data_IF_866410314872
#
_entry.id   IF_866410314872
#
_cell.length_a   1.000
_cell.length_b   1.000
_cell.length_c   1.000
_cell.angle_alpha   90.00
_cell.angle_beta   90.00
_cell.angle_gamma   90.00
#
_symmetry.space_group_name_H-M   'P 1'
#
loop_
_entity.id
_entity.type
_entity.pdbx_description
1 polymer ?
#
# COMPACT_ATOMS: atom_id res chain seq x y z
N UNK A 1 -29.46 -5.04 -56.63
CA UNK A 1 -28.14 -5.59 -56.88
C UNK A 1 -26.90 -5.80 -55.70
N UNK A 2 -26.73 -7.27 -55.58
CA UNK A 2 -26.44 -7.89 -54.05
C UNK A 2 -24.96 -8.25 -54.50
N UNK A 3 -23.88 -7.01 -53.89
CA UNK A 3 -22.65 -7.79 -53.99
C UNK A 3 -22.33 -8.21 -53.28
N UNK A 4 -22.20 -9.51 -53.17
CA UNK A 4 -21.54 -11.03 -52.87
C UNK A 4 -20.44 -10.71 -52.39
N UNK A 5 -19.89 -10.34 -50.89
CA UNK A 5 -18.48 -9.87 -50.36
C UNK A 5 -17.87 -11.25 -50.68
N UNK A 6 -16.64 -11.41 -50.82
CA UNK A 6 -15.79 -12.68 -50.88
C UNK A 6 -15.03 -13.05 -49.73
N UNK A 7 -15.84 -14.22 -48.93
CA UNK A 7 -15.85 -14.38 -47.75
C UNK A 7 -14.25 -14.61 -47.65
N UNK A 8 -13.33 -14.71 -46.57
CA UNK A 8 -12.01 -15.05 -46.77
C UNK A 8 -10.51 -14.05 -47.07
N UNK A 9 -11.16 -12.63 -47.16
CA UNK A 9 -10.18 -11.49 -47.06
C UNK A 9 -8.99 -11.90 -46.25
N UNK A 10 -7.85 -11.33 -46.56
CA UNK A 10 -6.88 -11.09 -45.06
C UNK A 10 -7.41 -10.45 -44.32
N UNK A 11 -7.63 -9.35 -45.21
CA UNK A 11 -8.02 -7.81 -43.44
C UNK A 11 -9.15 -8.78 -42.81
N UNK A 12 -10.08 -9.52 -43.31
CA UNK A 12 -11.25 -10.07 -42.63
C UNK A 12 -10.61 -11.15 -41.63
N UNK A 13 -9.70 -11.66 -42.13
CA UNK A 13 -8.95 -12.42 -40.95
C UNK A 13 -8.14 -11.97 -39.70
N UNK A 14 -7.57 -10.69 -40.08
CA UNK A 14 -6.86 -9.80 -39.11
C UNK A 14 -7.59 -9.18 -38.68
N UNK A 15 -9.05 -8.78 -38.77
CA UNK A 15 -10.22 -8.26 -37.69
C UNK A 15 -10.67 -9.40 -37.00
N UNK A 16 -10.51 -10.88 -37.25
CA UNK A 16 -10.92 -12.18 -36.77
C UNK A 16 -9.93 -12.71 -35.43
N UNK A 17 -8.73 -11.79 -35.36
CA UNK A 17 -7.64 -12.11 -34.30
C UNK A 17 -8.20 -11.22 -32.65
N UNK A 18 -8.55 -12.00 -31.95
CA UNK A 18 -9.26 -11.14 -30.54
C UNK A 18 -7.48 -10.65 -30.21
N UNK A 19 -7.22 -9.65 -30.06
CA UNK A 19 -6.18 -8.77 -29.30
C UNK A 19 -5.56 -9.39 -28.32
N UNK A 20 -4.48 -9.73 -28.08
CA UNK A 20 -4.13 -10.56 -27.37
C UNK A 20 -4.03 -9.73 -25.88
N UNK A 21 -4.89 -9.79 -25.07
CA UNK A 21 -4.82 -9.14 -23.33
C UNK A 21 -3.35 -8.26 -23.25
N UNK A 22 -2.97 -7.59 -23.15
CA UNK A 22 -1.63 -7.60 -22.71
C UNK A 22 -1.30 -8.20 -21.41
N UNK A 23 -0.27 -8.87 -21.25
CA UNK A 23 0.56 -9.33 -19.52
C UNK A 23 1.54 -8.48 -19.75
N UNK A 24 0.41 -7.87 -18.14
CA UNK A 24 1.51 -7.08 -17.13
C UNK A 24 2.36 -7.33 -15.97
N UNK A 25 3.21 -7.34 -16.01
CA UNK A 25 4.10 -7.59 -14.78
C UNK A 25 3.67 -7.28 -13.63
N UNK A 26 3.77 -7.53 -11.98
CA UNK A 26 3.35 -7.06 -11.29
C UNK A 26 3.84 -5.38 -10.86
N UNK A 27 5.26 -5.09 -11.30
CA UNK A 27 5.42 -3.66 -10.78
C UNK A 27 4.85 -3.00 -11.83
N UNK A 28 4.31 -2.84 -13.07
CA UNK A 28 3.50 -2.26 -14.01
C UNK A 28 1.88 -2.47 -13.68
N UNK A 29 1.56 -3.56 -12.89
CA UNK A 29 0.42 -3.55 -12.26
C UNK A 29 0.19 -2.74 -10.87
N UNK A 30 1.39 -2.73 -10.15
CA UNK A 30 1.13 -1.30 -9.27
C UNK A 30 1.27 0.19 -9.56
N UNK A 31 1.75 0.15 -10.82
CA UNK A 31 2.37 1.15 -11.07
C UNK A 31 1.13 1.88 -12.04
N UNK A 32 0.34 1.27 -12.55
CA UNK A 32 -0.72 1.56 -12.80
C UNK A 32 -2.40 1.71 -12.00
N UNK A 33 -1.83 0.97 -11.03
CA UNK A 33 -2.63 0.91 -9.44
C UNK A 33 -2.88 2.33 -9.52
N UNK A 34 -1.70 2.84 -8.77
CA UNK A 34 -1.03 3.85 -8.35
C UNK A 34 -1.76 5.27 -9.48
N UNK A 35 -1.84 5.28 -10.93
CA UNK A 35 -2.44 5.74 -11.91
C UNK A 35 -4.03 5.70 -12.20
N UNK A 36 -4.39 5.07 -11.17
CA UNK A 36 -5.81 4.97 -10.95
C UNK A 36 -6.36 4.54 -12.26
N UNK A 37 -5.51 3.39 -12.97
CA UNK A 37 -6.22 2.54 -14.21
C UNK A 37 -6.45 1.36 -13.93
N UNK A 38 -7.62 0.57 -14.27
CA UNK A 38 -8.02 -0.53 -14.52
C UNK A 38 -6.74 -1.55 -14.60
N UNK A 39 -6.83 -2.35 -13.13
CA UNK A 39 -5.85 -3.47 -12.85
C UNK A 39 -6.91 -5.08 -12.67
N UNK A 40 -6.64 -5.76 -13.18
CA UNK A 40 -7.12 -7.51 -12.69
C UNK A 40 -5.48 -8.11 -11.88
N UNK A 41 -5.84 -8.37 -11.34
CA UNK A 41 -5.18 -9.32 -10.50
C UNK A 41 -5.06 -10.84 -10.72
N UNK A 42 -4.61 -11.69 -11.97
CA UNK A 42 -3.76 -13.22 -12.08
C UNK A 42 -4.07 -13.89 -10.87
N UNK A 43 -3.70 -15.37 -11.41
CA UNK A 43 -3.14 -16.14 -10.00
C UNK A 43 -1.68 -16.55 -9.94
N UNK A 44 -0.88 -15.52 -10.65
CA UNK A 44 0.12 -15.53 -10.40
C UNK A 44 0.60 -14.57 -10.20
N UNK A 45 -0.14 -13.48 -9.12
CA UNK A 45 0.18 -12.55 -8.41
C UNK A 45 0.38 -12.80 -7.00
N UNK A 46 1.26 -12.38 -6.23
CA UNK A 46 1.77 -12.43 -5.24
C UNK A 46 1.53 -11.73 -3.94
N UNK A 47 0.73 -11.84 -3.08
CA UNK A 47 0.48 -10.70 -2.00
C UNK A 47 1.04 -10.06 -1.32
N UNK A 48 2.63 -10.94 -0.60
CA UNK A 48 3.67 -10.93 -0.30
C UNK A 48 4.74 -9.96 -0.79
N UNK A 49 5.39 -10.37 -1.83
CA UNK A 49 6.05 -10.11 -3.02
C UNK A 49 5.22 -8.35 -3.32
N UNK A 50 3.89 -7.86 -3.19
CA UNK A 50 3.66 -6.24 -3.55
C UNK A 50 3.63 -6.01 -2.30
N UNK A 51 3.41 -6.59 -0.87
CA UNK A 51 3.85 -5.61 0.41
C UNK A 51 5.39 -5.16 0.72
N UNK A 52 6.17 -7.00 -0.06
CA UNK A 52 7.82 -6.35 0.47
C UNK A 52 8.47 -5.12 -0.84
N UNK A 53 7.83 -5.23 -2.19
CA UNK A 53 8.01 -4.40 -3.01
C UNK A 53 7.56 -2.76 -2.35
N UNK A 54 6.97 -2.47 -1.72
CA UNK A 54 6.11 -1.45 -1.24
C UNK A 54 7.02 -0.95 0.16
N UNK A 55 6.66 -2.17 1.12
CA UNK A 55 7.51 -1.17 2.14
C UNK A 55 8.78 -1.21 2.60
N UNK A 56 9.34 -2.22 1.84
CA UNK A 56 10.90 -2.51 1.84
C UNK A 56 12.36 -1.27 1.39
N UNK A 57 11.70 -0.71 -0.02
CA UNK A 57 12.36 0.75 0.06
C UNK A 57 12.11 1.92 0.79
N UNK A 58 10.61 1.70 1.75
CA UNK A 58 10.62 2.47 2.43
C UNK A 58 11.29 2.55 3.74
N UNK A 59 11.06 1.34 4.12
CA UNK A 59 12.09 1.19 5.59
C UNK A 59 13.57 1.17 5.27
N UNK A 60 13.93 1.30 4.28
CA UNK A 60 15.78 1.61 3.94
C UNK A 60 15.71 3.32 4.12
N UNK A 61 14.66 4.02 3.41
CA UNK A 61 14.89 5.12 3.36
C UNK A 61 14.63 5.77 5.17
N UNK A 62 14.10 5.20 5.77
CA UNK A 62 13.47 5.72 7.18
C UNK A 62 14.78 5.29 7.67
N UNK A 63 15.07 4.16 7.96
CA UNK A 63 16.49 3.65 8.69
C UNK A 63 17.83 4.21 8.68
N UNK A 64 17.84 5.09 7.10
CA UNK A 64 18.58 6.09 7.00
C UNK A 64 18.55 6.90 7.13
N UNK A 65 17.17 7.96 7.81
CA UNK A 65 17.12 8.80 8.04
C UNK A 65 17.30 9.35 9.51
N UNK A 66 18.26 10.62 9.57
CA UNK A 66 18.55 10.97 11.23
C UNK A 66 17.16 11.12 11.57
N UNK A 67 17.09 10.10 12.98
CA UNK A 67 15.31 10.83 13.38
C UNK A 67 14.74 10.20 13.02
N UNK A 68 14.71 8.28 12.94
CA UNK A 68 13.75 7.57 12.53
C UNK A 68 12.33 7.41 13.43
N UNK A 69 12.91 7.48 14.24
CA UNK A 69 11.64 7.14 15.72
C UNK A 69 10.22 8.60 15.28
N UNK A 70 10.51 9.54 14.15
CA UNK A 70 9.16 10.82 14.40
C UNK A 70 8.58 10.19 13.14
N UNK A 71 9.06 8.82 12.05
CA UNK A 71 7.92 8.24 11.44
C UNK A 71 7.15 7.40 12.19
N UNK A 72 6.86 7.05 13.13
CA UNK A 72 5.91 6.28 14.60
C UNK A 72 4.90 7.62 14.67
N UNK A 73 3.72 7.04 14.78
CA UNK A 73 2.39 7.91 15.40
C UNK A 73 2.86 8.32 16.83
N UNK A 74 3.26 9.01 17.58
CA UNK A 74 3.64 9.37 18.85
C UNK A 74 2.57 9.30 20.02
N UNK A 75 2.61 8.56 20.81
CA UNK A 75 1.55 8.20 22.04
C UNK A 75 0.69 9.46 22.23
N UNK A 76 1.60 10.75 22.11
CA UNK A 76 0.62 11.88 22.56
C UNK A 76 -0.40 12.02 21.82
N UNK A 77 -0.91 11.61 20.13
CA UNK A 77 -1.43 11.83 19.17
C UNK A 77 -2.48 11.07 19.51
N UNK A 78 -2.40 10.10 20.14
CA UNK A 78 -3.80 9.34 20.78
C UNK A 78 -4.66 10.13 21.33
N UNK A 79 -4.30 11.23 22.55
CA UNK A 79 -4.87 12.13 23.52
C UNK A 79 -5.23 13.28 22.80
N UNK A 80 -4.95 13.71 21.43
CA UNK A 80 -5.71 14.89 20.71
C UNK A 80 -6.64 14.97 21.20
N UNK A 81 -7.31 15.90 22.26
CA UNK A 81 -8.43 17.00 22.61
C UNK A 81 -9.10 16.97 21.45
N UNK A 82 -10.41 16.58 21.76
CA UNK A 82 -11.36 16.99 20.46
C UNK A 82 -11.64 18.39 20.17
N UNK A 83 -10.95 19.08 20.80
CA UNK A 83 -11.09 21.10 20.49
C UNK A 83 -9.80 21.54 19.35
N UNK A 84 -8.90 20.58 19.60
CA UNK A 84 -8.24 20.86 18.31
C UNK A 84 -8.56 20.24 16.92
N UNK A 85 -9.18 21.13 16.22
CA UNK A 85 -9.39 20.51 14.78
C UNK A 85 -9.20 19.21 13.85
N UNK A 86 -9.27 18.75 13.05
CA UNK A 86 -8.70 17.86 12.26
C UNK A 86 -7.45 17.92 11.96
N UNK A 87 -6.64 17.73 12.63
CA UNK A 87 -4.90 17.80 12.35
C UNK A 87 -4.81 16.49 11.39
N UNK A 88 -4.22 16.70 10.60
CA UNK A 88 -4.40 15.93 9.32
C UNK A 88 -3.08 15.11 9.80
N UNK A 89 -3.31 13.60 10.99
CA UNK A 89 -2.22 13.27 11.24
C UNK A 89 -1.05 12.83 9.98
N UNK A 90 0.22 13.21 10.61
CA UNK A 90 1.43 13.07 9.76
C UNK A 90 1.60 11.56 9.64
N UNK A 91 1.40 11.50 8.23
CA UNK A 91 1.74 10.05 7.14
C UNK A 91 2.68 9.51 7.72
N UNK A 92 2.59 8.23 8.75
CA UNK A 92 3.54 7.33 9.64
C UNK A 92 3.27 5.91 9.11
N UNK A 93 4.28 5.11 9.79
CA UNK A 93 4.56 3.81 9.70
C UNK A 93 3.01 2.82 10.52
N UNK A 94 2.29 3.41 11.07
CA UNK A 94 1.72 2.73 11.58
C UNK A 94 0.03 2.71 11.15
N UNK A 95 0.21 4.02 10.00
CA UNK A 95 -0.31 4.28 8.86
C UNK A 95 -0.82 3.16 7.64
N UNK A 96 0.70 3.31 7.49
CA UNK A 96 1.07 2.40 6.17
C UNK A 96 0.70 0.60 6.98
N UNK A 97 1.20 0.58 8.39
CA UNK A 97 0.88 -0.79 9.01
C UNK A 97 -0.53 -0.92 9.14
N UNK A 98 -1.54 0.27 9.32
CA UNK A 98 -2.98 -0.38 9.46
C UNK A 98 -3.69 -0.63 7.56
N UNK A 99 -3.07 -0.04 6.74
CA UNK A 99 -3.20 0.13 5.57
C UNK A 99 -2.73 -1.82 4.50
N UNK A 100 -1.66 -1.87 5.31
CA UNK A 100 -1.64 -3.25 4.80
C UNK A 100 -2.24 -4.65 5.41
N UNK A 101 -2.63 -4.19 7.26
CA UNK A 101 -3.59 -5.48 7.80
C UNK A 101 -4.61 -5.14 7.38
N UNK A 102 -5.22 -4.09 6.61
CA UNK A 102 -6.77 -3.81 5.67
C UNK A 102 -6.73 -4.53 4.81
N UNK A 103 -5.64 -4.74 4.00
CA UNK A 103 -5.24 -5.58 2.79
C UNK A 103 -5.50 -6.89 3.15
N UNK A 104 -4.85 -7.23 4.35
CA UNK A 104 -4.71 -8.62 4.95
C UNK A 104 -6.07 -9.55 5.34
N UNK A 105 -6.54 -8.30 6.31
CA UNK A 105 -7.99 -8.44 6.48
C UNK A 105 -8.78 -8.87 5.32
N UNK A 106 -9.45 -7.74 4.49
CA UNK A 106 -10.00 -7.87 3.26
C UNK A 106 -9.41 -9.82 2.74
N UNK A 107 -8.49 -9.89 2.52
CA UNK A 107 -7.97 -11.46 2.17
C UNK A 107 -8.34 -12.37 2.61
N UNK A 108 -7.91 -12.65 4.28
CA UNK A 108 -8.50 -13.68 4.97
C UNK A 108 -10.39 -13.30 5.15
N UNK A 109 -10.97 -12.43 4.89
CA UNK A 109 -12.31 -12.78 4.76
C UNK A 109 -12.60 -13.03 3.08
N UNK A 110 -12.36 -12.85 2.14
CA UNK A 110 -12.82 -13.62 0.94
C UNK A 110 -12.20 -15.52 1.00
N UNK A 111 -10.97 -15.50 1.52
CA UNK A 111 -10.41 -17.00 1.74
C UNK A 111 -11.60 -17.64 2.22
N UNK A 112 -11.98 -16.86 3.56
CA UNK A 112 -12.55 -17.81 4.65
C UNK A 112 -14.17 -17.90 3.96
N UNK A 113 -14.46 -16.92 2.87
CA UNK A 113 -15.59 -16.85 1.96
C UNK A 113 -16.16 -17.72 1.11
N UNK A 114 -15.14 -18.30 0.67
CA UNK A 114 -14.30 -19.40 -0.64
C UNK A 114 -14.62 -20.57 0.01
N UNK A 115 -14.04 -20.80 1.49
CA UNK A 115 -14.04 -22.13 2.18
C UNK A 115 -15.26 -22.16 2.70
N UNK A 116 -16.00 -21.22 3.19
CA UNK A 116 -17.55 -21.47 3.56
C UNK A 116 -18.34 -21.58 2.49
N UNK A 117 -18.03 -21.08 1.23
CA UNK A 117 -19.35 -21.47 0.28
C UNK A 117 -18.59 -23.16 0.07
N UNK A 118 -17.44 -23.97 -0.26
CA UNK A 118 -16.95 -24.97 -0.35
C UNK A 118 -17.64 -26.03 0.38
N UNK A 119 -17.60 -25.68 1.59
CA UNK A 119 -17.82 -26.75 2.64
C UNK A 119 -19.35 -26.63 2.37
N UNK A 120 -20.06 -25.33 2.10
CA UNK A 120 -21.91 -25.71 2.46
C UNK A 120 -22.34 -25.95 1.36
N UNK A 121 -21.73 -26.13 0.36
CA UNK A 121 -22.43 -26.75 -1.36
C UNK A 121 -23.53 -27.81 -0.76
N UNK A 122 -23.17 -29.14 0.14
CA UNK A 122 -24.14 -29.87 -0.09
C UNK A 122 -25.09 -29.28 1.00
N UNK A 123 -25.30 -28.12 1.25
CA UNK A 123 -26.38 -27.92 2.62
C UNK A 123 -27.75 -27.52 1.83
N UNK A 124 -28.52 -27.21 2.26
CA UNK A 124 -30.29 -26.62 1.90
C UNK A 124 -30.09 -24.58 1.88
N UNK A 125 -30.83 -24.13 1.08
CA UNK A 125 -30.45 -22.48 1.46
C UNK A 125 -30.48 -21.90 2.53
N UNK A 126 -31.41 -21.94 3.51
CA UNK A 126 -31.31 -21.77 4.93
C UNK A 126 -30.11 -22.19 6.26
N UNK A 127 -29.96 -23.22 5.51
CA UNK A 127 -28.76 -24.01 6.48
C UNK A 127 -27.44 -23.85 6.30
N UNK A 128 -27.23 -23.58 4.34
CA UNK A 128 -26.14 -23.05 3.73
C UNK A 128 -26.07 -21.53 4.51
N UNK A 129 -27.34 -20.88 4.58
CA UNK A 129 -26.83 -19.41 5.14
C UNK A 129 -26.21 -19.34 6.42
N UNK A 130 -27.18 -19.75 7.25
CA UNK A 130 -26.57 -20.24 8.93
C UNK A 130 -25.48 -20.28 8.87
N UNK A 131 -24.94 -21.74 8.31
CA UNK A 131 -23.24 -22.16 8.25
C UNK A 131 -22.53 -21.56 8.03
N UNK A 132 -22.69 -20.70 6.42
CA UNK A 132 -21.55 -19.87 6.24
C UNK A 132 -21.44 -18.58 7.25
N UNK A 133 -22.39 -18.22 7.83
CA UNK A 133 -22.53 -17.05 8.52
C UNK A 133 -21.78 -17.41 10.08
N UNK A 134 -21.80 -18.99 10.45
CA UNK A 134 -21.10 -19.68 11.63
C UNK A 134 -19.63 -19.25 11.40
N UNK A 135 -19.27 -20.38 9.91
CA UNK A 135 -18.01 -20.21 9.51
C UNK A 135 -17.15 -19.12 9.89
N UNK A 136 -17.92 -17.74 9.19
CA UNK A 136 -17.28 -16.35 9.45
C UNK A 136 -16.92 -15.37 10.38
N UNK A 137 -17.62 -16.03 11.56
CA UNK A 137 -17.74 -15.74 12.64
C UNK A 137 -16.52 -16.54 13.36
N UNK A 138 -16.33 -17.67 13.21
CA UNK A 138 -14.88 -18.82 13.54
C UNK A 138 -14.18 -18.17 13.67
N UNK A 139 -14.01 -17.48 12.04
CA UNK A 139 -12.60 -17.13 11.25
C UNK A 139 -11.63 -16.04 12.08
N UNK A 140 -10.46 -16.56 12.00
CA UNK A 140 -9.41 -16.04 13.09
C UNK A 140 -8.66 -14.55 12.83
N UNK A 141 -8.84 -13.87 13.13
CA UNK A 141 -8.32 -12.05 12.19
C UNK A 141 -6.83 -12.61 12.64
N UNK A 142 -6.14 -11.83 11.36
CA UNK A 142 -4.91 -12.05 11.73
C UNK A 142 -4.39 -10.62 12.72
N UNK A 143 -3.56 -10.75 13.78
CA UNK A 143 -3.03 -9.65 14.95
C UNK A 143 -2.21 -8.74 13.94
N UNK A 144 -2.27 -7.38 14.38
CA UNK A 144 -1.99 -6.07 13.91
C UNK A 144 -0.54 -6.42 14.54
N UNK A 145 0.67 -6.17 13.71
CA UNK A 145 2.16 -6.18 14.54
C UNK A 145 2.35 -4.44 14.93
N UNK A 146 2.83 -4.85 16.22
CA UNK A 146 3.17 -3.35 16.65
C UNK A 146 4.34 -2.96 16.94
N UNK A 147 4.73 -1.77 16.30
CA UNK A 147 5.70 -1.19 16.18
C UNK A 147 6.61 -0.24 17.29
N UNK A 148 7.72 -0.31 17.63
CA UNK A 148 8.21 0.30 18.72
C UNK A 148 9.64 1.66 17.65
N UNK A 149 9.79 2.15 18.89
CA UNK A 149 11.38 3.25 18.00
C UNK A 149 12.28 2.53 17.36
N UNK A 150 12.60 1.09 18.40
CA UNK A 150 13.78 0.36 17.83
C UNK A 150 13.51 -0.15 15.91
N UNK A 151 12.04 -1.05 15.72
CA UNK A 151 11.57 -1.61 15.21
C UNK A 151 12.13 -0.26 14.06
N UNK A 152 11.39 0.95 14.39
CA UNK A 152 11.76 2.16 13.34
C UNK A 152 13.11 2.59 12.76
N UNK A 153 13.93 2.46 13.63
CA UNK A 153 15.40 2.92 13.47
C UNK A 153 16.09 1.68 12.35
N UNK A 154 15.54 0.36 12.65
CA UNK A 154 16.33 -1.17 12.08
C UNK A 154 15.23 -1.16 10.69
N UNK A 155 14.22 -0.66 10.22
CA UNK A 155 13.68 -1.53 9.10
C UNK A 155 12.87 -2.71 9.78
N UNK A 156 12.79 -3.14 10.75
CA UNK A 156 12.45 -4.11 11.07
C UNK A 156 11.00 -4.46 10.60
N UNK A 157 10.22 -3.08 10.97
CA UNK A 157 8.87 -3.34 10.44
C UNK A 157 8.24 -3.68 9.36
N UNK A 158 8.97 -3.63 8.18
CA UNK A 158 9.10 -4.34 7.23
C UNK A 158 8.86 -5.67 6.68
N UNK A 159 10.06 -6.52 7.03
CA UNK A 159 9.71 -7.69 7.53
C UNK A 159 8.63 -8.02 7.93
N UNK A 160 8.19 -7.84 9.10
CA UNK A 160 7.30 -8.37 10.07
C UNK A 160 5.84 -8.02 9.25
N UNK A 161 5.44 -6.75 8.64
CA UNK A 161 4.27 -6.52 7.48
C UNK A 161 4.77 -7.58 6.24
N UNK A 162 5.55 -7.83 5.53
CA UNK A 162 5.68 -9.12 4.74
C UNK A 162 5.48 -10.63 5.54
N UNK A 163 5.76 -10.74 6.27
CA UNK A 163 5.56 -11.99 6.67
C UNK A 163 4.22 -12.10 7.27
N UNK A 164 3.54 -11.29 7.55
CA UNK A 164 2.31 -11.17 8.10
C UNK A 164 1.08 -11.35 6.84
N UNK A 165 1.79 -11.27 5.37
CA UNK A 165 0.62 -11.40 4.46
C UNK A 165 1.04 -12.92 3.76
N UNK A 166 2.61 -13.22 3.96
CA UNK A 166 2.67 -14.43 3.47
C UNK A 166 1.68 -15.64 3.23
N UNK A 167 1.70 -15.99 4.80
CA UNK A 167 0.63 -17.16 4.34
C UNK A 167 -0.48 -17.34 3.50
N UNK A 168 -0.90 -16.29 3.21
CA UNK A 168 -2.47 -16.28 2.43
C UNK A 168 -1.93 -15.84 1.37
N UNK A 169 -0.26 -15.74 0.55
CA UNK A 169 -0.48 -15.49 -1.04
C UNK A 169 -0.55 -16.37 -1.41
N UNK A 170 -0.15 -17.92 -1.54
CA UNK A 170 -0.47 -18.83 -2.46
C UNK A 170 -1.63 -19.27 -2.20
N UNK A 171 -2.99 -19.30 -1.10
CA UNK A 171 -3.99 -19.77 -0.86
C UNK A 171 -4.87 -18.37 -2.01
N UNK A 172 -4.27 -17.19 -2.03
CA UNK A 172 -5.19 -16.09 -2.58
C UNK A 172 -5.15 -16.16 -4.24
N UNK A 173 -3.65 -16.50 -4.52
CA UNK A 173 -3.25 -16.68 -6.08
C UNK A 173 -4.28 -17.43 -6.72
N UNK A 174 -4.11 -18.99 -5.61
CA UNK A 174 -5.39 -20.01 -6.34
C UNK A 174 -6.67 -19.44 -6.75
N UNK A 175 -7.00 -18.29 -5.44
CA UNK A 175 -8.41 -17.98 -5.50
C UNK A 175 -8.74 -16.99 -6.77
N UNK A 176 -7.42 -16.46 -6.76
CA UNK A 176 -7.36 -15.44 -8.17
C UNK A 176 -7.38 -15.74 -9.50
N UNK A 177 -6.48 -16.87 -9.57
CA UNK A 177 -6.94 -17.84 -10.66
C UNK A 177 -8.00 -18.76 -10.87
N UNK A 178 -8.91 -18.90 -10.12
CA UNK A 178 -10.16 -19.61 -9.62
C UNK A 178 -11.65 -18.60 -10.26
N UNK A 179 -11.00 -17.68 -9.95
CA UNK A 179 -11.90 -16.13 -10.23
C UNK A 179 -12.30 -15.80 -11.47
N UNK A 180 -12.94 -16.30 -12.07
CA UNK A 180 -13.17 -15.37 -14.10
C UNK A 180 -13.95 -14.28 -14.14
N UNK A 181 -15.17 -13.76 -13.33
CA UNK A 181 -15.82 -13.11 -12.77
C UNK A 181 -14.83 -11.46 -12.34
N UNK A 182 -13.56 -11.47 -11.85
CA UNK A 182 -12.49 -10.39 -11.63
C UNK A 182 -13.34 -9.65 -10.17
N UNK A 183 -14.51 -10.52 -9.94
CA UNK A 183 -15.11 -9.69 -8.53
C UNK A 183 -13.61 -9.81 -7.19
N UNK A 184 -13.20 -10.40 -6.95
CA UNK A 184 -12.24 -11.14 -5.96
C UNK A 184 -10.79 -10.12 -6.20
N UNK A 185 -10.42 -9.96 -7.62
CA UNK A 185 -9.44 -8.99 -7.97
C UNK A 185 -9.88 -7.54 -7.67
N UNK A 186 -11.25 -6.74 -7.85
CA UNK A 186 -11.98 -5.86 -8.01
C UNK A 186 -11.93 -5.19 -6.23
N UNK A 187 -12.34 -6.23 -5.57
CA UNK A 187 -12.61 -5.67 -4.08
C UNK A 187 -11.03 -5.84 -3.33
N UNK A 188 -10.03 -6.29 -4.28
CA UNK A 188 -8.33 -6.30 -3.33
C UNK A 188 -7.91 -5.35 -4.02
N UNK A 189 -8.09 -4.34 -5.48
CA UNK A 189 -7.58 -3.19 -5.70
C UNK A 189 -7.90 -2.20 -4.96
N UNK A 190 -9.13 -2.59 -4.62
CA UNK A 190 -9.59 -1.04 -3.49
C UNK A 190 -8.99 -1.01 -2.16
N UNK A 191 -8.47 -2.34 -1.86
CA UNK A 191 -7.95 -1.95 -0.48
C UNK A 191 -6.48 -1.67 -0.96
N UNK A 192 -5.61 -2.23 -1.89
CA UNK A 192 -4.59 -2.11 -2.55
C UNK A 192 -4.14 -0.59 -2.48
N UNK A 193 -5.32 0.13 -2.93
CA UNK A 193 -5.06 1.54 -3.37
C UNK A 193 -5.06 2.79 -2.00
N UNK A 194 -5.49 1.96 -1.02
CA UNK A 194 -5.50 2.55 0.13
C UNK A 194 -4.52 2.31 0.50
N UNK A 195 -3.17 1.26 0.68
CA UNK A 195 -2.09 0.92 0.96
C UNK A 195 -1.24 1.80 0.29
N UNK A 196 -1.20 1.73 -1.19
CA UNK A 196 -1.11 2.67 -2.16
C UNK A 196 -0.74 3.85 -2.11
N UNK A 197 -1.52 4.79 -1.34
CA UNK A 197 -2.02 5.78 -0.92
C UNK A 197 -1.29 6.47 0.51
N UNK A 198 -1.42 5.67 1.24
CA UNK A 198 -0.72 5.42 2.70
C UNK A 198 0.78 5.76 2.30
N UNK A 199 1.37 4.46 1.57
CA UNK A 199 2.52 4.27 1.43
C UNK A 199 3.09 5.68 0.62
N UNK A 200 2.63 6.13 -0.47
CA UNK A 200 3.10 7.66 -0.92
C UNK A 200 2.71 8.79 -0.26
N UNK A 201 2.10 8.97 0.73
CA UNK A 201 1.96 9.70 1.60
C UNK A 201 2.85 10.18 2.76
N UNK A 202 3.32 8.39 3.31
CA UNK A 202 4.95 8.73 3.99
C UNK A 202 6.07 8.67 2.80
N UNK A 203 5.99 8.50 1.38
CA UNK A 203 7.26 8.57 1.09
C UNK A 203 7.19 10.21 0.93
N UNK A 204 6.45 10.84 0.45
CA UNK A 204 6.22 12.29 0.20
C UNK A 204 6.46 12.86 1.64
N UNK A 205 6.56 12.33 2.86
CA UNK A 205 6.57 13.06 3.72
C UNK A 205 8.28 12.95 4.03
N UNK A 206 8.55 11.73 3.50
CA UNK A 206 10.39 11.66 3.76
C UNK A 206 10.49 12.60 2.93
N UNK A 207 10.50 12.38 1.62
CA UNK A 207 10.87 13.56 0.58
C UNK A 207 11.17 15.34 0.83
N UNK A 208 10.03 15.54 1.65
CA UNK A 208 9.81 16.92 2.25
C UNK A 208 10.86 16.50 3.19
N UNK A 209 11.05 15.90 4.32
CA UNK A 209 12.02 16.08 5.38
C UNK A 209 13.38 16.03 4.34
N UNK A 210 13.75 15.59 3.26
CA UNK A 210 14.77 15.27 3.07
C UNK A 210 15.30 16.95 2.52
N UNK A 211 14.68 17.26 1.63
CA UNK A 211 14.53 19.18 1.12
C UNK A 211 14.52 20.19 2.49
N UNK A 212 13.93 19.76 3.89
CA UNK A 212 14.25 20.79 5.02
C UNK A 212 15.36 20.16 5.12
N UNK A 213 16.05 19.15 5.47
CA UNK A 213 17.43 19.07 5.58
C UNK A 213 18.43 18.96 4.73
N UNK A 214 17.96 19.68 3.56
CA UNK A 214 19.08 19.94 2.62
C UNK A 214 19.25 21.24 2.94
N UNK A 215 18.60 22.51 3.08
CA UNK A 215 18.16 23.64 3.40
C UNK A 215 18.75 23.93 4.40
N UNK A 216 18.36 23.10 5.82
CA UNK A 216 18.92 23.65 7.01
C UNK A 216 20.57 23.59 6.69
N UNK A 217 21.15 22.42 5.74
CA UNK A 217 22.62 22.38 5.85
C UNK A 217 22.86 23.55 5.06
N UNK A 218 22.16 24.22 4.27
CA UNK A 218 22.67 25.09 3.00
C UNK A 218 22.57 26.18 3.95
N UNK A 219 22.26 26.89 4.79
CA UNK A 219 21.74 28.46 5.32
C UNK A 219 22.87 28.40 6.18
N UNK A 220 23.69 29.00 5.98
CA UNK A 220 25.19 29.66 6.72
C UNK A 220 24.32 30.25 8.13
N UNK A 221 24.73 29.70 9.21
CA UNK A 221 24.40 30.17 10.23
C UNK A 221 25.33 31.60 10.48
N UNK A 222 24.48 32.54 10.61
CA UNK A 222 25.35 33.78 10.66
C UNK A 222 25.42 33.64 12.26
N UNK A 223 27.26 33.62 12.29
CA UNK A 223 27.75 33.48 14.01
C UNK A 223 27.45 34.83 14.01
N UNK A 224 27.67 34.61 16.05
CA UNK A 224 27.50 35.39 16.47
C UNK A 224 28.54 36.74 16.80
N UNK A 225 29.74 36.30 15.81
CA UNK A 225 31.05 37.25 15.44
C UNK A 225 30.52 38.18 14.31
N UNK A 226 29.88 37.18 13.30
CA UNK A 226 29.39 38.08 12.01
C UNK A 226 28.04 38.82 12.35
N UNK A 227 27.70 38.62 13.13
CA UNK A 227 26.48 39.70 13.94
C UNK A 227 27.08 40.91 14.86
N UNK A 228 28.28 40.93 15.34
CA UNK A 228 28.78 41.50 16.26
C UNK A 228 29.96 42.76 14.88
N UNK A 229 30.70 41.59 14.33
CA UNK A 229 30.93 42.42 12.81
C UNK A 229 30.04 43.48 12.21
N UNK A 230 28.89 42.90 11.75
CA UNK A 230 27.73 43.80 11.28
C UNK A 230 27.59 45.09 12.13
N UNK A 231 27.22 44.70 13.86
CA UNK A 231 26.98 45.73 14.31
C UNK A 231 28.22 46.80 14.19
N UNK A 232 29.16 46.53 14.86
CA UNK A 232 30.37 47.31 14.01
C UNK A 232 30.54 47.99 13.20
N UNK A 233 30.16 47.57 11.84
CA UNK A 233 30.31 48.25 10.95
C UNK A 233 29.04 49.43 10.75
N UNK A 234 27.76 48.85 11.36
CA UNK A 234 26.80 49.87 11.28
C UNK A 234 26.88 51.09 12.33
N UNK A 235 27.93 50.93 13.48
CA UNK A 235 28.39 52.00 14.09
C UNK A 235 29.29 52.66 13.84
N UNK A 236 30.42 52.35 12.54
CA UNK A 236 31.31 52.90 11.96
C UNK A 236 32.67 52.54 12.51
N UNK A 237 32.80 51.78 13.03
CA UNK A 237 34.25 50.82 13.36
C UNK A 237 34.22 50.01 12.32
N UNK A 238 35.42 50.11 11.64
CA UNK A 238 36.12 49.57 10.50
C UNK A 238 36.77 48.37 11.43
N UNK A 239 36.89 46.99 11.09
CA UNK A 239 38.18 45.89 11.54
C UNK A 239 39.20 45.93 10.92
#
# INVERSE_FOLDING_TARGET
MTVKGIRGTWAMRAEARPDVAPTYTQAELRDRRRKGLIVTLGGDWMLHEDVAAIVGPLAQQIADAPHSARFLRTQADRGGSHLAGPRLSPASIDELALAVHGVVHAVVGLLHEADAEHRTRHLSGDQRARARASLRTLAERPVMPEFDRAAAHSGDWAPALVALAEPYSEPLARLLGNNPTGVVSTCLVRELREMDAAAGSLQRRLDRDAVLRAEARSTPTVSEADLARAELESLGVSL
#
